data_IF_007005123257
#
_entry.id   IF_007005123257
#
_cell.length_a   1.000
_cell.length_b   1.000
_cell.length_c   1.000
_cell.angle_alpha   90.00
_cell.angle_beta   90.00
_cell.angle_gamma   90.00
#
_symmetry.space_group_name_H-M   'P 1'
#
loop_
_entity.id
_entity.type
_entity.pdbx_description
1 polymer ?
#
# COMPACT_ATOMS: atom_id res chain seq x y z
N UNK A 1 -20.74 -7.83 -22.08
CA UNK A 1 -18.97 -8.62 -21.79
C UNK A 1 -19.52 -9.13 -20.42
N UNK A 2 -18.89 -10.95 -20.66
CA UNK A 2 -18.43 -11.23 -19.65
C UNK A 2 -16.93 -10.51 -19.01
N UNK A 3 -17.53 -10.42 -17.24
CA UNK A 3 -16.04 -10.15 -16.46
C UNK A 3 -15.30 -11.53 -16.60
N UNK A 4 -14.01 -11.38 -17.08
CA UNK A 4 -13.61 -12.63 -16.46
C UNK A 4 -12.47 -11.80 -15.35
N UNK A 5 -12.35 -12.55 -14.48
CA UNK A 5 -11.47 -12.61 -13.19
C UNK A 5 -10.14 -13.70 -13.58
N UNK A 6 -8.99 -13.95 -13.20
CA UNK A 6 -8.26 -14.60 -13.21
C UNK A 6 -7.13 -14.36 -11.71
N UNK A 7 -7.03 -15.59 -11.15
CA UNK A 7 -6.26 -15.31 -9.89
C UNK A 7 -4.70 -16.39 -10.13
N UNK A 8 -3.82 -15.54 -9.87
CA UNK A 8 -2.03 -16.98 -10.23
C UNK A 8 -1.58 -16.92 -9.14
N UNK A 9 -1.60 -17.68 -8.76
CA UNK A 9 -0.19 -18.12 -7.49
C UNK A 9 0.90 -18.63 -8.19
N UNK A 10 1.44 -17.38 -7.30
CA UNK A 10 2.77 -17.32 -8.01
C UNK A 10 3.87 -16.59 -7.06
N UNK A 11 4.94 -16.35 -7.46
CA UNK A 11 5.73 -15.12 -6.78
C UNK A 11 5.82 -13.83 -7.38
N UNK A 12 5.06 -12.99 -6.56
CA UNK A 12 5.33 -11.45 -7.15
C UNK A 12 6.52 -11.07 -7.11
N UNK A 13 7.28 -11.25 -7.04
CA UNK A 13 8.66 -10.81 -7.61
C UNK A 13 9.19 -11.39 -9.00
N UNK A 14 8.10 -12.21 -9.28
CA UNK A 14 8.35 -12.48 -10.98
C UNK A 14 7.05 -12.97 -11.55
N UNK A 15 6.22 -11.35 -11.96
CA UNK A 15 5.18 -11.67 -12.98
C UNK A 15 4.92 -12.03 -14.40
N UNK A 16 5.33 -13.59 -14.37
CA UNK A 16 5.92 -13.80 -16.10
C UNK A 16 4.80 -14.28 -16.78
N UNK A 17 3.58 -14.49 -16.23
CA UNK A 17 2.15 -14.77 -16.77
C UNK A 17 1.63 -13.16 -17.44
N UNK A 18 2.30 -12.43 -16.83
CA UNK A 18 1.73 -10.57 -17.05
C UNK A 18 2.70 -10.40 -18.23
N UNK A 19 2.60 -9.80 -19.53
CA UNK A 19 3.52 -9.41 -20.57
C UNK A 19 3.86 -7.85 -20.20
N UNK A 20 4.54 -7.23 -20.87
CA UNK A 20 5.23 -6.28 -20.17
C UNK A 20 3.88 -5.12 -20.79
N UNK A 21 4.13 -4.02 -20.38
CA UNK A 21 2.86 -3.10 -20.64
C UNK A 21 1.42 -3.22 -20.96
N UNK A 22 0.75 -4.35 -19.95
CA UNK A 22 -0.58 -5.73 -20.46
C UNK A 22 -1.48 -4.40 -19.23
N UNK A 23 -0.91 -4.13 -18.04
CA UNK A 23 -1.54 -3.67 -16.96
C UNK A 23 -2.25 -1.88 -17.33
N UNK A 24 -3.50 -1.80 -16.85
CA UNK A 24 -3.84 -0.24 -16.97
C UNK A 24 -3.44 0.49 -15.62
N UNK A 25 -4.08 -0.47 -14.84
CA UNK A 25 -4.04 0.00 -12.73
C UNK A 25 -3.06 -0.96 -12.27
N UNK A 26 -2.54 -0.59 -11.39
CA UNK A 26 -2.13 -1.48 -9.93
C UNK A 26 -2.85 -0.81 -8.60
N UNK A 27 -3.03 -1.95 -7.74
CA UNK A 27 -3.10 -1.30 -6.55
C UNK A 27 -3.07 -2.76 -5.94
N UNK A 28 -2.22 -2.40 -4.94
CA UNK A 28 -2.04 -3.54 -4.31
C UNK A 28 -1.50 -2.87 -2.33
N UNK A 29 -1.23 -3.56 -1.26
CA UNK A 29 -0.35 -3.21 -0.14
C UNK A 29 0.38 -4.66 -0.07
N UNK A 30 1.50 -4.07 0.46
CA UNK A 30 2.73 -5.14 0.88
C UNK A 30 2.22 -5.74 1.88
N UNK A 31 3.29 -6.88 2.13
CA UNK A 31 2.77 -7.65 3.00
C UNK A 31 3.38 -7.28 4.61
N UNK A 32 2.72 -7.64 5.17
CA UNK A 32 2.90 -6.73 6.23
C UNK A 32 4.25 -7.72 7.07
N UNK A 33 5.49 -7.37 7.20
CA UNK A 33 6.67 -7.12 7.81
C UNK A 33 6.50 -7.99 8.98
N UNK A 34 6.72 -7.63 9.98
CA UNK A 34 6.97 -8.58 10.96
C UNK A 34 5.56 -8.38 11.99
N UNK A 35 4.44 -8.31 11.47
CA UNK A 35 3.34 -8.32 12.09
C UNK A 35 2.94 -9.92 11.71
N UNK A 36 2.71 -10.51 10.15
CA UNK A 36 1.72 -11.30 10.21
C UNK A 36 2.79 -12.68 9.56
N UNK A 37 2.99 -13.80 9.99
CA UNK A 37 3.28 -14.64 8.95
C UNK A 37 1.88 -15.48 8.48
N UNK A 38 2.55 -15.97 7.22
CA UNK A 38 1.38 -16.06 6.37
C UNK A 38 1.57 -18.13 6.15
N UNK A 39 2.24 -18.12 6.63
CA UNK A 39 2.59 -19.40 6.91
C UNK A 39 2.98 -20.97 5.60
N UNK A 40 3.80 -19.27 4.40
CA UNK A 40 4.07 -20.06 3.82
C UNK A 40 5.58 -19.73 3.17
N UNK A 41 6.19 -21.02 2.52
CA UNK A 41 7.99 -21.18 2.73
C UNK A 41 8.06 -19.82 1.01
N UNK A 42 9.16 -19.26 1.72
CA UNK A 42 9.72 -17.78 1.09
C UNK A 42 8.75 -16.52 0.75
N UNK A 43 7.60 -16.52 2.06
CA UNK A 43 7.25 -15.62 2.14
C UNK A 43 8.08 -13.89 2.30
N UNK A 44 7.33 -12.83 1.49
CA UNK A 44 8.02 -11.62 1.78
C UNK A 44 7.52 -11.07 3.16
N UNK A 45 8.59 -10.64 4.08
CA UNK A 45 8.05 -10.14 5.22
C UNK A 45 8.13 -10.53 6.50
N UNK A 46 7.77 -11.63 7.25
CA UNK A 46 8.16 -12.01 8.47
C UNK A 46 8.99 -13.31 8.44
N UNK A 47 9.85 -13.07 9.15
CA UNK A 47 11.52 -13.56 9.66
C UNK A 47 12.80 -12.59 9.14
N UNK A 48 12.32 -11.84 7.81
CA UNK A 48 13.53 -11.10 6.88
C UNK A 48 13.71 -9.96 7.90
N UNK A 49 15.11 -9.43 7.86
CA UNK A 49 15.60 -8.08 8.21
C UNK A 49 14.83 -7.20 7.19
N UNK A 50 14.95 -6.14 7.59
CA UNK A 50 14.76 -4.72 6.81
C UNK A 50 15.38 -4.50 5.73
N UNK A 51 16.12 -4.55 5.37
CA UNK A 51 16.99 -4.41 3.87
C UNK A 51 16.57 -5.69 3.02
N UNK A 52 16.61 -7.13 3.77
CA UNK A 52 15.77 -8.62 2.99
C UNK A 52 14.53 -8.00 2.32
N UNK A 53 13.49 -7.75 3.61
CA UNK A 53 11.90 -7.08 3.07
C UNK A 53 12.32 -5.94 1.99
N UNK A 54 12.72 -4.71 2.47
CA UNK A 54 12.87 -3.91 1.48
C UNK A 54 12.71 -3.84 -0.05
N UNK A 55 14.50 -5.10 0.08
CA UNK A 55 14.97 -5.08 -1.53
C UNK A 55 14.07 -6.60 -2.03
N UNK A 56 13.61 -7.23 -1.08
CA UNK A 56 12.82 -8.36 -1.92
C UNK A 56 11.40 -7.38 -2.75
N UNK A 57 10.68 -6.35 -1.88
CA UNK A 57 9.53 -5.87 -2.48
C UNK A 57 9.94 -4.75 -3.66
N UNK A 58 11.49 -4.15 -3.68
CA UNK A 58 11.79 -3.42 -4.81
C UNK A 58 12.05 -4.21 -6.31
N UNK A 59 11.95 -5.96 -6.19
CA UNK A 59 11.65 -6.17 -7.12
C UNK A 59 10.60 -6.90 -7.36
N UNK A 60 9.49 -6.61 -6.46
CA UNK A 60 7.85 -6.91 -6.90
C UNK A 60 7.66 -5.41 -7.40
N UNK A 61 8.05 -4.15 -7.04
CA UNK A 61 8.06 -2.91 -7.55
C UNK A 61 8.40 -2.73 -9.41
N UNK A 62 9.82 -3.47 -9.31
CA UNK A 62 10.03 -3.51 -10.78
C UNK A 62 8.98 -4.15 -11.55
N UNK A 63 8.59 -5.35 -11.28
CA UNK A 63 7.68 -6.00 -11.51
C UNK A 63 6.32 -5.68 -12.37
N UNK A 64 5.82 -4.68 -11.08
CA UNK A 64 4.62 -3.57 -11.16
C UNK A 64 4.91 -2.90 -12.18
N UNK A 65 5.99 -1.78 -12.25
CA UNK A 65 6.48 -0.77 -13.33
C UNK A 65 6.13 -1.56 -14.95
N UNK A 66 7.00 -2.89 -14.44
CA UNK A 66 7.36 -3.58 -16.48
C UNK A 66 5.53 -3.95 -16.92
N UNK A 67 4.66 -4.69 -16.02
CA UNK A 67 3.68 -4.94 -16.36
C UNK A 67 2.56 -3.62 -16.54
N UNK A 68 2.21 -2.57 -15.83
CA UNK A 68 1.75 -1.51 -15.84
C UNK A 68 2.17 -0.79 -16.98
N UNK A 69 1.19 -0.43 -18.21
CA UNK A 69 1.26 0.65 -19.17
C UNK A 69 1.85 2.05 -19.30
N UNK A 70 2.48 2.41 -20.04
CA UNK A 70 2.75 4.21 -19.94
C UNK A 70 1.72 4.89 -19.82
N UNK A 71 1.79 5.62 -18.68
CA UNK A 71 0.65 6.43 -18.35
C UNK A 71 -0.52 6.12 -17.40
N UNK A 72 -0.25 4.40 -16.98
CA UNK A 72 -0.95 4.20 -16.09
C UNK A 72 -0.38 4.44 -14.46
N UNK A 73 -1.72 3.65 -13.65
CA UNK A 73 -1.42 4.26 -11.92
C UNK A 73 -0.47 3.23 -11.11
N UNK A 74 -0.07 2.96 -10.40
CA UNK A 74 0.34 2.28 -9.22
C UNK A 74 0.11 2.82 -7.84
N UNK A 75 -1.37 2.38 -7.25
CA UNK A 75 -1.57 2.95 -6.26
C UNK A 75 -1.02 1.71 -4.77
N UNK A 76 -0.33 2.41 -3.68
CA UNK A 76 0.62 1.51 -2.84
C UNK A 76 -0.25 1.73 -1.65
N UNK A 77 -0.97 0.77 -1.04
CA UNK A 77 -1.68 1.20 0.32
C UNK A 77 -0.42 0.89 1.90
N UNK A 78 0.15 1.98 2.18
CA UNK A 78 0.90 1.41 3.07
C UNK A 78 1.11 2.52 4.41
N UNK A 79 1.05 1.22 5.44
CA UNK A 79 1.23 2.28 7.25
C UNK A 79 2.87 1.64 7.90
N UNK A 80 3.10 2.95 8.15
CA UNK A 80 4.60 2.74 8.68
C UNK A 80 4.99 1.74 9.97
N UNK A 81 5.89 1.63 10.39
CA UNK A 81 5.82 -0.16 11.20
C UNK A 81 6.73 0.82 12.62
N UNK A 82 5.87 0.40 13.65
CA UNK A 82 6.09 0.47 15.01
C UNK A 82 7.60 -0.64 14.82
N UNK A 83 8.86 -0.18 15.29
CA UNK A 83 9.75 -1.09 16.02
C UNK A 83 9.68 -1.52 17.36
N UNK A 84 9.46 -3.01 17.46
CA UNK A 84 9.85 -3.20 18.98
C UNK A 84 11.48 -2.95 19.24
N UNK A 85 11.26 -2.27 20.37
CA UNK A 85 12.20 -1.75 21.40
C UNK A 85 13.13 -3.04 21.48
N UNK A 86 12.36 -4.16 21.78
CA UNK A 86 13.22 -5.89 22.20
C UNK A 86 14.59 -5.61 20.85
N UNK A 87 14.12 -5.15 19.94
CA UNK A 87 14.94 -5.78 18.78
C UNK A 87 16.03 -4.23 18.31
N UNK A 88 14.81 -3.08 18.91
CA UNK A 88 16.06 -2.22 17.96
C UNK A 88 16.53 -1.11 19.16
N UNK A 89 16.61 -1.84 20.65
CA UNK A 89 16.86 -1.09 21.55
C UNK A 89 16.27 0.18 22.38
N UNK A 90 15.35 0.69 21.21
CA UNK A 90 14.51 1.76 21.85
C UNK A 90 12.94 1.63 20.91
N UNK A 91 12.13 2.22 21.13
CA UNK A 91 10.98 2.67 20.83
C UNK A 91 11.01 3.60 19.35
N UNK A 92 10.76 2.94 18.10
CA UNK A 92 11.03 4.32 16.68
C UNK A 92 9.92 3.57 15.45
N UNK A 93 9.31 4.50 14.59
CA UNK A 93 8.55 4.12 13.87
C UNK A 93 9.71 4.20 12.63
N UNK A 94 9.64 3.16 12.03
CA UNK A 94 9.87 3.10 10.43
C UNK A 94 9.06 3.26 9.73
N UNK A 95 9.92 4.27 8.54
CA UNK A 95 9.12 5.41 7.86
C UNK A 95 9.11 4.61 6.11
N UNK A 96 8.33 3.51 6.53
CA UNK A 96 8.41 2.46 5.14
C UNK A 96 7.65 3.45 3.84
N UNK A 97 6.78 4.13 4.64
CA UNK A 97 6.09 4.88 2.92
C UNK A 97 7.08 5.62 1.96
N UNK A 98 8.44 6.27 3.04
CA UNK A 98 9.17 7.50 2.33
C UNK A 98 10.30 6.32 1.45
N UNK A 99 10.79 5.31 2.03
CA UNK A 99 11.59 3.93 1.30
C UNK A 99 10.88 3.70 0.12
N UNK A 100 9.62 3.56 0.07
CA UNK A 100 8.87 2.84 -1.07
C UNK A 100 8.85 4.26 -2.22
N UNK A 101 8.85 5.60 -1.81
CA UNK A 101 8.75 6.20 -2.65
C UNK A 101 9.81 6.46 -3.21
N UNK A 102 11.00 6.42 -2.67
CA UNK A 102 12.34 6.52 -3.31
C UNK A 102 12.81 5.17 -4.02
N UNK A 103 12.15 3.70 -3.77
CA UNK A 103 12.46 2.63 -4.80
C UNK A 103 11.62 3.30 -6.02
N UNK A 104 10.56 3.33 -5.91
CA UNK A 104 9.54 3.36 -7.07
C UNK A 104 10.06 4.53 -7.94
N UNK A 105 10.57 5.89 -7.38
CA UNK A 105 11.18 7.04 -8.21
C UNK A 105 12.33 6.46 -8.94
N UNK A 106 13.63 5.65 -7.63
CA UNK A 106 14.70 4.91 -8.64
C UNK A 106 14.24 3.97 -9.89
N UNK A 107 13.06 3.29 -9.83
CA UNK A 107 12.59 2.54 -10.99
C UNK A 107 11.64 3.31 -12.01
N UNK A 108 11.76 4.61 -11.65
CA UNK A 108 11.38 5.59 -12.91
C UNK A 108 9.95 5.84 -12.89
N UNK A 109 9.20 5.58 -11.79
CA UNK A 109 7.93 6.27 -11.77
C UNK A 109 7.94 7.38 -11.27
N UNK A 110 6.78 8.23 -11.28
CA UNK A 110 6.53 9.80 -10.81
C UNK A 110 5.72 9.82 -10.11
N UNK A 111 6.18 10.11 -8.74
CA UNK A 111 5.00 10.70 -7.57
C UNK A 111 4.39 11.52 -7.74
N UNK A 112 2.54 10.82 -7.37
CA UNK A 112 1.80 12.01 -7.65
C UNK A 112 1.14 12.40 -6.35
N UNK A 113 1.73 12.01 -5.47
CA UNK A 113 1.13 12.25 -4.53
C UNK A 113 0.67 11.30 -3.72
N UNK A 114 0.16 11.55 -1.84
CA UNK A 114 -0.37 10.55 -1.49
C UNK A 114 -1.88 11.00 -1.08
N UNK A 115 -2.47 9.81 -0.76
CA UNK A 115 -4.00 9.76 0.04
C UNK A 115 -3.66 9.84 1.55
N UNK A 116 -3.83 10.35 2.39
CA UNK A 116 -4.09 9.83 3.89
C UNK A 116 -5.54 9.17 4.22
N UNK A 117 -5.48 7.53 4.33
CA UNK A 117 -6.55 7.09 4.57
C UNK A 117 -6.35 6.79 6.17
N UNK A 118 -7.39 7.33 7.00
CA UNK A 118 -7.60 7.49 8.48
C UNK A 118 -7.89 6.19 8.85
N UNK A 119 -7.58 5.55 9.34
CA UNK A 119 -7.95 4.42 10.19
C UNK A 119 -8.06 4.58 11.36
N UNK A 120 -9.08 4.61 12.16
CA UNK A 120 -9.13 3.85 13.65
C UNK A 120 -8.91 2.49 13.93
N UNK A 121 -7.32 2.36 14.29
CA UNK A 121 -6.77 1.66 15.19
C UNK A 121 -6.75 1.05 16.00
N UNK A 122 -6.66 -0.14 16.79
CA UNK A 122 -7.15 -0.40 18.54
C UNK A 122 -5.37 -0.42 18.42
N UNK A 123 -4.90 0.17 19.13
CA UNK A 123 -3.38 0.53 19.55
C UNK A 123 -3.71 -0.32 20.89
N UNK A 124 -3.15 -1.60 20.98
CA UNK A 124 -3.23 -3.00 22.17
C UNK A 124 -1.94 -2.74 22.50
N UNK A 125 -1.00 -1.41 23.26
CA UNK A 125 0.17 -1.42 24.10
C UNK A 125 0.39 -2.34 25.45
N UNK A 126 1.19 -3.01 25.35
CA UNK A 126 1.84 -3.78 26.35
C UNK A 126 1.59 -3.32 27.82
N UNK A 127 1.21 -2.00 28.00
CA UNK A 127 1.04 -1.44 29.15
C UNK A 127 -0.74 -1.15 29.37
N UNK A 128 -1.47 -1.44 28.34
CA UNK A 128 -3.02 -1.19 28.52
C UNK A 128 -3.00 0.72 27.95
N UNK A 129 -1.88 1.54 27.95
CA UNK A 129 -1.92 2.63 27.55
C UNK A 129 -2.56 3.12 26.11
N UNK A 130 -2.49 3.98 25.55
CA UNK A 130 -3.60 4.42 24.38
C UNK A 130 -2.36 4.62 23.34
N UNK A 131 -1.56 5.21 24.26
CA UNK A 131 -0.47 5.84 23.31
C UNK A 131 0.97 5.73 23.62
N UNK A 132 1.74 5.10 23.06
CA UNK A 132 3.34 4.64 23.40
C UNK A 132 4.34 5.82 23.83
N UNK A 133 4.93 5.34 25.09
CA UNK A 133 5.73 6.78 25.91
C UNK A 133 5.20 6.50 27.41
N UNK A 134 5.30 7.26 28.04
CA UNK A 134 5.46 7.46 30.03
C UNK A 134 3.97 7.97 29.84
N UNK A 135 3.13 8.02 30.59
CA UNK A 135 1.72 8.11 31.07
C UNK A 135 1.26 8.50 32.32
N UNK A 136 1.52 9.76 33.09
CA UNK A 136 0.97 10.83 32.22
C UNK A 136 2.11 11.61 32.63
N UNK A 137 3.54 11.28 32.39
CA UNK A 137 4.55 12.37 32.20
C UNK A 137 5.36 11.96 30.93
N UNK A 138 5.41 13.35 30.05
CA UNK A 138 5.17 13.00 28.54
C UNK A 138 6.38 12.97 27.57
N UNK A 139 7.62 13.13 28.68
CA UNK A 139 9.06 13.51 27.53
C UNK A 139 9.42 12.60 26.22
N UNK A 140 8.99 11.12 26.60
CA UNK A 140 9.22 10.54 25.04
C UNK A 140 7.65 9.84 24.28
N UNK A 141 6.64 10.63 24.77
CA UNK A 141 5.35 10.01 23.96
C UNK A 141 5.86 10.20 22.54
N UNK A 142 5.11 8.80 21.72
CA UNK A 142 5.35 8.60 20.27
C UNK A 142 3.92 9.02 19.71
N UNK A 143 3.61 9.78 18.65
CA UNK A 143 2.93 10.08 17.85
C UNK A 143 1.67 8.99 17.41
N UNK A 144 0.91 8.97 18.24
CA UNK A 144 -0.63 7.69 17.57
C UNK A 144 -0.16 8.17 16.14
N UNK A 145 -0.26 6.37 15.32
CA UNK A 145 -0.35 6.33 13.81
C UNK A 145 -2.06 5.82 13.44
N UNK A 146 -2.99 6.23 13.51
CA UNK A 146 -4.40 5.96 13.25
C UNK A 146 -4.66 6.27 11.28
N UNK A 147 -3.35 6.18 10.78
CA UNK A 147 -3.46 6.07 9.28
C UNK A 147 -2.67 5.34 8.42
N UNK A 148 -2.92 5.03 6.99
CA UNK A 148 -2.31 4.41 5.81
C UNK A 148 -2.08 5.98 5.46
N UNK A 149 -0.71 5.57 4.10
CA UNK A 149 -0.65 6.17 3.12
C UNK A 149 -0.90 5.42 1.86
N UNK A 150 -2.02 6.24 0.97
CA UNK A 150 -1.91 5.60 -0.85
C UNK A 150 -1.32 6.29 -1.24
N UNK A 151 -0.39 6.04 -1.83
CA UNK A 151 0.58 6.44 -2.52
C UNK A 151 0.29 6.36 -4.19
N UNK A 152 -0.34 7.56 -4.58
CA UNK A 152 -0.32 7.69 -6.65
C UNK A 152 1.15 7.74 -7.17
N UNK A 153 1.43 6.77 -7.59
CA UNK A 153 2.58 6.40 -8.38
C UNK A 153 2.38 6.42 -10.19
N UNK A 154 2.98 7.12 -11.11
CA UNK A 154 2.59 7.25 -12.34
C UNK A 154 4.03 6.86 -13.36
N UNK A 155 3.46 5.60 -14.14
CA UNK A 155 4.72 5.07 -15.36
C UNK A 155 4.43 5.90 -16.80
N UNK A 156 5.98 7.18 -16.24
CA UNK A 156 5.58 7.98 -17.37
C UNK A 156 5.39 7.48 -18.95
N UNK A 157 5.02 8.32 -19.90
CA UNK A 157 4.60 8.06 -20.82
C UNK A 157 3.25 8.43 -21.71
N UNK A 158 2.93 8.25 -22.93
CA UNK A 158 1.63 8.00 -23.34
C UNK A 158 0.47 7.60 -22.74
N UNK A 159 -0.50 7.62 -22.33
CA UNK A 159 -1.44 6.84 -22.04
C UNK A 159 -2.30 6.06 -23.03
N UNK A 160 -3.39 4.92 -23.19
CA UNK A 160 -3.61 4.38 -23.66
C UNK A 160 -5.35 5.15 -24.41
N UNK A 161 -5.44 5.08 -25.27
CA UNK A 161 -6.58 5.82 -25.72
C UNK A 161 -7.88 5.31 -25.21
N UNK A 162 -8.31 5.75 -24.95
CA UNK A 162 -9.78 5.16 -23.99
C UNK A 162 -11.09 5.43 -25.05
N UNK A 163 -12.08 4.59 -25.63
CA UNK A 163 -12.86 4.53 -26.33
C UNK A 163 -14.42 6.05 -25.88
N UNK A 164 -15.10 6.20 -26.33
CA UNK A 164 -16.25 7.27 -25.96
C UNK A 164 -16.79 6.51 -25.05
N UNK A 165 -17.42 5.06 -25.49
CA UNK A 165 -18.17 4.33 -24.27
C UNK A 165 -17.69 4.04 -23.10
N UNK A 166 -16.22 3.69 -22.68
CA UNK A 166 -15.81 3.72 -22.09
C UNK A 166 -16.05 4.92 -20.70
N UNK A 167 -15.28 6.06 -21.84
CA UNK A 167 -15.30 7.35 -21.13
C UNK A 167 -16.51 7.73 -20.75
N UNK A 168 -17.94 7.82 -21.22
CA UNK A 168 -18.71 7.58 -20.57
C UNK A 168 -19.50 6.88 -19.72
N UNK A 169 -19.15 5.63 -19.97
CA UNK A 169 -19.50 4.56 -18.86
C UNK A 169 -18.41 4.70 -17.21
N UNK A 170 -17.62 5.63 -17.50
CA UNK A 170 -16.53 5.82 -16.26
C UNK A 170 -16.88 7.12 -15.99
N UNK A 171 -17.58 7.72 -16.16
CA UNK A 171 -17.95 9.52 -15.86
C UNK A 171 -18.16 9.17 -14.50
N UNK A 172 -17.83 10.01 -13.42
CA UNK A 172 -17.70 10.55 -11.84
C UNK A 172 -18.39 11.89 -12.03
N UNK A 173 -19.64 11.70 -10.80
CA UNK A 173 -20.33 13.33 -10.72
C UNK A 173 -19.15 14.32 -9.87
N UNK A 174 -19.75 15.58 -10.04
CA UNK A 174 -19.06 16.58 -9.06
C UNK A 174 -18.56 16.50 -7.78
N UNK A 175 -19.70 15.69 -7.11
CA UNK A 175 -19.05 15.26 -5.58
C UNK A 175 -18.69 14.41 -5.59
N UNK A 176 -19.05 13.00 -6.18
CA UNK A 176 -17.60 11.57 -7.04
C UNK A 176 -16.03 12.69 -6.65
N UNK A 177 -15.84 13.11 -7.67
CA UNK A 177 -14.72 14.01 -7.96
C UNK A 177 -14.30 14.68 -6.91
N UNK A 178 -14.61 15.83 -6.07
CA UNK A 178 -14.51 16.30 -4.93
C UNK A 178 -14.18 14.79 -3.80
N UNK A 179 -15.15 13.97 -3.44
CA UNK A 179 -14.75 13.14 -2.59
C UNK A 179 -13.77 12.16 -3.09
N UNK A 180 -13.53 11.71 -3.75
CA UNK A 180 -12.13 10.94 -4.45
C UNK A 180 -11.10 11.67 -4.50
N UNK A 181 -11.03 12.71 -4.93
CA UNK A 181 -9.75 13.43 -5.01
C UNK A 181 -9.21 14.37 -4.15
N UNK A 182 -10.21 13.89 -2.79
CA UNK A 182 -9.37 14.39 -1.92
C UNK A 182 -8.35 13.96 -1.00
N UNK A 183 -7.34 14.69 -0.40
CA UNK A 183 -6.06 14.17 0.09
C UNK A 183 -6.09 13.36 1.37
N UNK A 184 -7.52 13.33 2.00
CA UNK A 184 -8.04 12.65 3.52
C UNK A 184 -9.16 11.89 3.45
N UNK A 185 -9.17 11.12 3.22
CA UNK A 185 -10.31 9.59 3.27
C UNK A 185 -10.28 9.14 4.87
N UNK A 186 -11.89 9.43 5.03
CA UNK A 186 -12.21 8.69 6.51
C UNK A 186 -13.15 7.72 6.26
N UNK A 187 -12.96 7.09 5.00
CA UNK A 187 -13.71 5.66 4.59
C UNK A 187 -13.15 4.69 6.31
N UNK A 188 -14.80 4.27 6.71
CA UNK A 188 -14.04 3.37 7.60
C UNK A 188 -13.76 1.77 6.77
N UNK A 189 -12.73 0.96 7.73
CA UNK A 189 -12.33 -0.31 7.22
C UNK A 189 -13.73 -1.03 7.15
N UNK A 190 -14.06 -1.81 6.12
CA UNK A 190 -14.77 -3.12 6.21
C UNK A 190 -14.24 -4.06 7.15
N UNK A 191 -15.56 -4.03 7.94
CA UNK A 191 -15.21 -5.60 8.68
C UNK A 191 -15.22 -6.82 7.96
N UNK A 192 -14.24 -7.86 7.37
CA UNK A 192 -14.38 -8.57 6.58
C UNK A 192 -13.98 -10.30 7.88
N UNK A 193 -14.56 -11.13 7.49
CA UNK A 193 -14.38 -12.47 8.09
C UNK A 193 -13.66 -13.20 7.62
N UNK A 194 -12.38 -13.44 7.92
CA UNK A 194 -11.55 -14.18 7.30
C UNK A 194 -10.66 -13.72 5.98
N UNK A 195 -10.66 -12.23 5.71
CA UNK A 195 -9.58 -11.82 4.88
C UNK A 195 -8.42 -11.27 5.75
N UNK A 196 -7.48 -11.43 4.62
CA UNK A 196 -5.66 -11.73 5.66
C UNK A 196 -5.44 -10.37 5.31
N UNK A 197 -5.65 -9.46 4.26
CA UNK A 197 -5.25 -8.27 4.11
C UNK A 197 -6.04 -7.38 3.58
N UNK A 198 -6.14 -6.33 4.02
CA UNK A 198 -7.13 -5.29 4.36
C UNK A 198 -7.06 -4.19 3.32
N UNK A 199 -7.63 -3.78 2.15
CA UNK A 199 -8.09 -3.08 1.40
C UNK A 199 -9.43 -2.81 1.65
N UNK A 200 -9.55 -0.84 1.34
CA UNK A 200 -10.74 -0.97 1.59
C UNK A 200 -11.55 -1.07 -0.24
N UNK A 201 -12.90 -1.73 -0.53
CA UNK A 201 -13.30 -1.60 -1.33
C UNK A 201 -14.03 -0.69 -1.50
N UNK A 202 -14.05 0.53 -2.55
CA UNK A 202 -14.89 1.40 -3.38
C UNK A 202 -14.89 1.05 -4.68
N UNK A 203 -15.53 -0.45 -4.64
CA UNK A 203 -15.19 -0.82 -6.61
C UNK A 203 -16.90 -0.69 -6.91
N UNK A 204 -17.46 0.12 -7.85
CA UNK A 204 -18.35 0.12 -8.48
C UNK A 204 -18.38 -0.99 -9.60
#
# INVERSE_FOLDING_TARGET
MQTKAEITIGDSRQMKEVKNEEIDLTITSPPYWHIKDYRIPGQIGYGQTLHEYLKDLYYVWKECYRVLRKGGRFCLNIGDQFARSIIYGRYKVIPIHAEFIAQCEQIGFDFMGSIILQKKTTMNTTGGATVMGSFPYPPNGIVEIDYEFIHILKKPGKGKRVSKEIKEASRLTKEEWKEYFSGHWHFGGAKQIGHEAMFLGVIR
#
